data_IF_035652468393
#
_entry.id   IF_035652468393
#
_cell.length_a   1.000
_cell.length_b   1.000
_cell.length_c   1.000
_cell.angle_alpha   90.00
_cell.angle_beta   90.00
_cell.angle_gamma   90.00
#
_symmetry.space_group_name_H-M   'P 1'
#
loop_
_entity.id
_entity.type
_entity.pdbx_description
1 polymer ?
#
# COMPACT_ATOMS: atom_id res chain seq x y z
N UNK A 1 -19.09 -6.74 26.55
CA UNK A 1 -17.89 -5.79 26.07
C UNK A 1 -18.66 -5.74 23.91
N UNK A 2 -19.34 -4.52 23.95
CA UNK A 2 -19.71 -4.37 23.00
C UNK A 2 -20.61 -3.39 23.14
N UNK A 3 -20.13 -1.90 23.86
CA UNK A 3 -20.99 -0.67 24.65
C UNK A 3 -20.64 0.08 23.80
N UNK A 4 -21.42 0.57 22.79
CA UNK A 4 -21.19 1.55 21.56
C UNK A 4 -20.23 3.10 22.43
N UNK A 5 -20.51 3.11 22.97
CA UNK A 5 -19.98 4.36 23.73
C UNK A 5 -18.89 4.20 24.29
N UNK A 6 -18.25 2.75 24.49
CA UNK A 6 -16.69 2.54 24.84
C UNK A 6 -16.06 2.83 23.54
N UNK A 7 -16.59 2.36 22.45
CA UNK A 7 -15.57 2.09 21.35
C UNK A 7 -15.69 4.02 20.46
N UNK A 8 -16.77 5.04 20.73
CA UNK A 8 -16.19 5.92 20.57
C UNK A 8 -15.25 6.88 21.25
N UNK A 9 -15.40 6.64 22.54
CA UNK A 9 -14.26 6.93 23.27
C UNK A 9 -12.81 6.79 22.86
N UNK A 10 -12.95 5.83 22.79
CA UNK A 10 -11.54 4.86 21.67
C UNK A 10 -11.19 5.40 20.64
N UNK A 11 -12.32 5.77 19.81
CA UNK A 11 -11.73 6.77 18.70
C UNK A 11 -11.36 7.96 18.62
N UNK A 12 -12.33 8.60 19.70
CA UNK A 12 -11.48 10.23 20.19
C UNK A 12 -10.37 10.40 20.56
N UNK A 13 -10.09 9.18 21.16
CA UNK A 13 -8.76 9.39 22.18
C UNK A 13 -7.74 9.05 21.14
N UNK A 14 -7.72 8.67 20.01
CA UNK A 14 -6.50 8.06 19.47
C UNK A 14 -5.72 9.27 18.82
N UNK A 15 -4.60 8.87 18.78
CA UNK A 15 -3.56 10.36 18.57
C UNK A 15 -3.17 10.26 16.41
N UNK A 16 -4.73 10.29 16.55
CA UNK A 16 -4.63 9.99 14.63
C UNK A 16 -4.86 11.74 14.48
N UNK A 17 -3.94 12.30 13.77
CA UNK A 17 -3.64 13.84 13.74
C UNK A 17 -4.75 13.99 12.33
N UNK A 18 -5.15 13.45 12.22
CA UNK A 18 -6.32 13.77 11.29
C UNK A 18 -7.79 13.82 11.75
N UNK A 19 -8.29 12.91 13.09
CA UNK A 19 -9.57 13.53 14.32
C UNK A 19 -10.21 14.63 14.50
N UNK A 20 -8.31 15.50 14.32
CA UNK A 20 -8.84 17.25 14.60
C UNK A 20 -9.38 17.94 13.54
N UNK A 21 -9.34 17.71 12.30
CA UNK A 21 -9.71 18.51 11.05
C UNK A 21 -11.24 18.96 10.62
N UNK A 22 -11.11 20.21 11.29
CA UNK A 22 -12.59 20.61 11.11
C UNK A 22 -13.18 20.68 9.83
N UNK A 23 -14.47 20.53 9.43
CA UNK A 23 -15.36 20.54 7.92
C UNK A 23 -14.92 21.35 7.37
N UNK A 24 -14.66 22.72 7.75
CA UNK A 24 -14.26 23.86 7.34
C UNK A 24 -12.35 23.64 6.42
N UNK A 25 -11.57 22.90 7.39
CA UNK A 25 -10.26 22.71 7.25
C UNK A 25 -10.61 21.77 5.61
N UNK A 26 -11.20 20.26 6.08
CA UNK A 26 -10.75 19.69 5.09
C UNK A 26 -11.57 20.32 3.66
N UNK A 27 -12.63 21.29 3.92
CA UNK A 27 -13.10 21.80 2.51
C UNK A 27 -12.20 22.87 2.17
N UNK A 28 -11.32 23.97 3.04
CA UNK A 28 -10.32 24.31 2.21
C UNK A 28 -9.35 23.58 1.48
N UNK A 29 -8.93 22.31 1.86
CA UNK A 29 -7.65 21.81 1.47
C UNK A 29 -8.61 21.52 0.04
N UNK A 30 -9.25 20.62 -0.13
CA UNK A 30 -10.48 20.27 -1.26
C UNK A 30 -10.39 21.07 -2.21
N UNK A 31 -10.86 22.14 -1.83
CA UNK A 31 -10.94 23.25 -2.93
C UNK A 31 -9.63 24.04 -3.08
N UNK A 32 -8.63 23.62 -3.06
CA UNK A 32 -6.81 23.73 -2.88
C UNK A 32 -6.57 22.81 -4.13
N UNK A 33 -7.28 21.26 -4.62
CA UNK A 33 -7.05 20.47 -5.52
C UNK A 33 -7.42 21.08 -6.79
N UNK A 34 -6.52 20.91 -7.72
CA UNK A 34 -6.42 21.34 -9.04
C UNK A 34 -7.63 20.25 -9.62
N UNK A 35 -8.62 21.04 -10.50
CA UNK A 35 -9.90 19.99 -10.77
C UNK A 35 -9.08 18.75 -11.89
N UNK A 36 -9.39 17.63 -11.88
CA UNK A 36 -8.71 16.43 -11.81
C UNK A 36 -8.55 16.77 -13.69
N UNK A 37 -7.54 16.35 -13.85
CA UNK A 37 -7.67 16.06 -15.68
C UNK A 37 -8.38 14.63 -16.30
N UNK A 38 -8.85 14.87 -17.08
CA UNK A 38 -9.53 13.48 -17.57
C UNK A 38 -8.70 12.62 -17.95
N UNK A 39 -8.88 11.30 -17.60
CA UNK A 39 -7.57 9.50 -17.79
C UNK A 39 -7.68 10.10 -19.39
N UNK A 40 -6.85 9.98 -20.00
CA UNK A 40 -6.46 9.65 -21.82
C UNK A 40 -7.08 8.24 -21.28
N UNK A 41 -7.65 7.82 -22.20
CA UNK A 41 -7.98 6.43 -22.56
C UNK A 41 -6.99 5.44 -23.14
N UNK A 42 -6.17 6.39 -23.77
CA UNK A 42 -5.09 5.15 -24.91
C UNK A 42 -3.70 4.86 -23.34
N UNK A 43 -3.77 4.53 -22.77
CA UNK A 43 -2.72 3.91 -21.64
C UNK A 43 -2.52 2.56 -22.22
N UNK A 44 -1.10 2.71 -22.65
CA UNK A 44 -0.81 1.52 -23.19
C UNK A 44 -0.94 -0.04 -21.81
N UNK A 45 -0.56 -1.15 -22.44
CA UNK A 45 -0.98 -2.10 -21.31
C UNK A 45 0.24 -2.07 -20.68
N UNK A 46 -0.18 -2.72 -19.38
CA UNK A 46 0.86 -2.40 -18.39
C UNK A 46 1.42 -3.69 -18.91
N UNK A 47 3.07 -3.77 -18.95
CA UNK A 47 3.80 -5.23 -19.16
C UNK A 47 3.95 -6.23 -17.92
N UNK A 48 3.88 -7.24 -17.55
CA UNK A 48 4.18 -8.26 -16.66
C UNK A 48 5.10 -8.27 -16.27
N UNK A 49 5.40 -8.79 -15.08
CA UNK A 49 6.73 -8.55 -14.49
C UNK A 49 7.72 -9.95 -14.79
N UNK A 50 8.86 -9.45 -15.47
CA UNK A 50 9.70 -10.58 -15.82
C UNK A 50 10.56 -11.06 -14.14
N UNK A 51 10.34 -12.33 -13.89
CA UNK A 51 11.18 -12.98 -13.15
C UNK A 51 12.58 -12.80 -12.77
N UNK A 52 12.91 -12.68 -14.28
CA UNK A 52 14.32 -12.52 -14.52
C UNK A 52 15.19 -11.30 -13.82
N UNK A 53 13.95 -10.20 -13.44
CA UNK A 53 14.73 -9.41 -12.40
C UNK A 53 14.86 -9.73 -11.31
N UNK A 54 14.34 -10.48 -10.74
CA UNK A 54 14.93 -11.21 -9.39
C UNK A 54 16.29 -12.30 -9.62
N UNK A 55 16.82 -12.34 -8.52
CA UNK A 55 17.93 -12.97 -7.82
C UNK A 55 17.46 -14.77 -8.16
N UNK A 56 18.33 -15.35 -8.66
CA UNK A 56 17.92 -16.90 -8.77
C UNK A 56 16.79 -17.86 -7.61
N UNK A 57 17.81 -17.01 -6.51
CA UNK A 57 17.14 -18.17 -4.89
C UNK A 57 15.72 -17.53 -4.85
N UNK A 58 15.03 -16.42 -5.55
CA UNK A 58 14.11 -15.94 -5.02
C UNK A 58 13.04 -16.50 -5.92
N UNK A 59 13.33 -16.56 -7.12
CA UNK A 59 12.52 -17.11 -8.25
C UNK A 59 11.37 -17.98 -8.31
N UNK A 60 12.01 -18.97 -7.29
CA UNK A 60 11.42 -20.47 -7.34
C UNK A 60 9.96 -20.24 -5.87
N UNK A 61 11.03 -19.64 -4.83
CA UNK A 61 9.84 -18.53 -3.79
C UNK A 61 8.85 -18.10 -4.08
N UNK A 62 8.81 -16.35 -4.98
CA UNK A 62 7.98 -16.08 -5.96
C UNK A 62 6.85 -16.72 -6.44
N UNK A 63 7.02 -17.61 -7.58
CA UNK A 63 6.32 -18.42 -8.76
C UNK A 63 5.55 -19.20 -7.35
N UNK A 64 5.86 -20.03 -6.08
CA UNK A 64 5.04 -20.74 -5.25
C UNK A 64 3.99 -20.04 -4.62
N UNK A 65 4.47 -18.63 -4.31
CA UNK A 65 3.62 -18.10 -3.54
C UNK A 65 2.48 -17.12 -4.40
N UNK A 66 3.12 -17.02 -5.47
CA UNK A 66 1.78 -16.54 -6.37
C UNK A 66 1.02 -17.54 -7.01
N UNK A 67 1.33 -19.13 -6.93
CA UNK A 67 0.32 -20.13 -7.61
C UNK A 67 -0.50 -19.90 -6.38
N UNK A 68 -0.14 -20.18 -5.19
CA UNK A 68 -0.90 -20.28 -3.76
C UNK A 68 -1.92 -19.57 -3.39
N UNK A 69 -1.11 -17.47 -3.75
CA UNK A 69 -2.10 -17.09 -3.51
C UNK A 69 -2.89 -16.38 -4.38
N UNK A 70 -3.05 -16.79 -5.74
CA UNK A 70 -3.67 -16.44 -6.81
C UNK A 70 -3.28 -15.00 -7.37
N UNK A 71 -2.25 -14.85 -7.07
CA UNK A 71 -1.89 -13.10 -6.87
C UNK A 71 -1.12 -13.17 -8.33
N UNK A 72 -0.93 -11.78 -8.60
CA UNK A 72 0.32 -11.24 -9.94
C UNK A 72 1.61 -11.87 -9.28
N UNK A 73 2.79 -11.74 -10.07
CA UNK A 73 3.93 -12.16 -9.29
C UNK A 73 4.79 -11.19 -9.25
N UNK A 74 4.33 -9.82 -9.14
CA UNK A 74 4.74 -8.45 -8.92
C UNK A 74 4.86 -8.30 -7.30
N UNK A 75 3.37 -8.95 -6.98
CA UNK A 75 3.47 -8.64 -5.41
C UNK A 75 4.25 -9.44 -4.33
N UNK A 76 4.40 -10.27 -4.80
CA UNK A 76 5.42 -11.56 -3.91
C UNK A 76 7.03 -11.09 -4.63
N UNK A 77 6.89 -10.97 -5.65
CA UNK A 77 8.12 -9.90 -5.66
C UNK A 77 8.71 -8.73 -5.03
N UNK A 78 8.11 -8.03 -4.88
CA UNK A 78 8.43 -6.58 -4.08
C UNK A 78 8.58 -6.60 -2.59
N UNK A 79 7.66 -7.42 -1.89
CA UNK A 79 7.98 -7.98 -0.70
C UNK A 79 9.03 -9.05 -0.60
N UNK A 80 9.36 -10.40 -1.34
CA UNK A 80 10.91 -10.81 -1.61
C UNK A 80 12.32 -9.88 -1.31
N UNK A 81 12.04 -8.69 -2.17
CA UNK A 81 13.32 -7.60 -2.68
C UNK A 81 13.30 -6.81 -1.35
N UNK A 82 12.45 -6.43 -0.93
CA UNK A 82 12.00 -5.63 0.49
C UNK A 82 12.85 -6.27 1.26
N UNK A 83 12.20 -7.56 1.43
CA UNK A 83 13.20 -8.31 2.83
C UNK A 83 14.43 -8.32 2.99
N UNK A 84 15.22 -8.72 1.64
CA UNK A 84 16.24 -9.40 1.68
C UNK A 84 17.40 -7.82 1.72
N UNK A 85 16.19 -6.72 1.41
CA UNK A 85 17.25 -5.64 1.81
C UNK A 85 17.12 -4.75 3.08
N UNK A 86 16.30 -4.98 3.23
CA UNK A 86 15.80 -4.81 5.27
C UNK A 86 16.79 -5.38 6.06
N UNK A 87 16.89 -6.86 5.99
CA UNK A 87 18.07 -8.04 6.19
C UNK A 87 19.38 -7.44 6.28
N UNK A 88 19.94 -6.12 5.95
CA UNK A 88 20.88 -5.91 6.00
C UNK A 88 20.97 -4.70 6.53
N UNK A 89 19.88 -4.15 7.15
CA UNK A 89 19.64 -2.81 7.94
C UNK A 89 20.14 -3.28 9.66
N UNK A 90 19.31 -4.19 9.89
CA UNK A 90 19.83 -4.37 11.25
C UNK A 90 20.66 -4.79 12.67
N UNK A 91 22.09 -4.92 11.32
CA UNK A 91 23.52 -5.53 11.80
C UNK A 91 24.24 -4.41 11.90
N UNK A 92 23.75 -3.06 11.69
CA UNK A 92 24.35 -1.57 12.24
C UNK A 92 24.34 -0.92 13.19
#
# INVERSE_FOLDING_TARGET
>A
MNDPAKLVDFLISSPNSYANATVSEIEAHLNNWPMPEPLRADLPAVPGFDLKLLPNALRPLVEDVTERMQTPLDFAAVVSVLSLAGSRIAEG
#
